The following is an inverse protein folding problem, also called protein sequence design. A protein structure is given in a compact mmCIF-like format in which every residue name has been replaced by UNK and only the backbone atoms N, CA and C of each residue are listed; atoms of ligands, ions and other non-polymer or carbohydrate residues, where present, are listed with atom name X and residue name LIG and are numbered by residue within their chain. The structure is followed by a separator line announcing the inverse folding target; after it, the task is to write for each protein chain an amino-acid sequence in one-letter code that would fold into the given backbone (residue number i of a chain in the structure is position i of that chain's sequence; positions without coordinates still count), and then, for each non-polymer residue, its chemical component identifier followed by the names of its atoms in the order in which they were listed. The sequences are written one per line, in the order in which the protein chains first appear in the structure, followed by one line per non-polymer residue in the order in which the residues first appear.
data_IF_879606036003
#
_entry.id   IF_879606036003
#
_cell.length_a   1.000
_cell.length_b   1.000
_cell.length_c   1.000
_cell.angle_alpha   90.00
_cell.angle_beta   90.00
_cell.angle_gamma   90.00
#
_symmetry.space_group_name_H-M   'P 1'
#
loop_
_entity.id
_entity.type
_entity.pdbx_description
1 polymer ?
#
# COMPACT_ATOMS: atom_id res chain seq x y z
N UNK A 1 -39.15 -18.18 -30.25
CA UNK A 1 -37.90 -17.61 -29.81
C UNK A 1 -38.04 -17.65 -28.25
N UNK A 2 -37.17 -18.64 -27.32
CA UNK A 2 -36.76 -18.25 -26.10
C UNK A 2 -35.61 -17.68 -25.68
N UNK A 3 -35.79 -16.46 -25.00
CA UNK A 3 -35.28 -15.24 -24.75
C UNK A 3 -33.59 -16.00 -23.68
N UNK A 4 -32.52 -16.17 -24.01
CA UNK A 4 -31.42 -16.56 -23.19
C UNK A 4 -31.40 -16.14 -22.42
N UNK A 5 -30.97 -15.92 -20.98
CA UNK A 5 -31.10 -14.97 -19.90
C UNK A 5 -29.50 -15.89 -19.05
N UNK A 6 -28.70 -15.03 -19.85
CA UNK A 6 -26.90 -15.00 -19.23
C UNK A 6 -27.06 -14.78 -17.37
N UNK A 7 -27.81 -13.81 -17.28
CA UNK A 7 -27.47 -14.00 -15.38
C UNK A 7 -27.37 -15.47 -14.51
N UNK A 8 -28.05 -15.86 -15.16
CA UNK A 8 -27.82 -17.52 -14.33
C UNK A 8 -27.14 -18.49 -14.40
N UNK A 9 -26.51 -18.13 -15.21
CA UNK A 9 -24.68 -18.50 -15.32
C UNK A 9 -23.64 -18.31 -14.72
N UNK A 10 -23.86 -16.69 -14.86
CA UNK A 10 -22.84 -16.35 -14.18
C UNK A 10 -23.01 -16.33 -12.22
N UNK A 11 -24.18 -16.30 -11.98
CA UNK A 11 -24.29 -16.67 -10.87
C UNK A 11 -24.10 -17.73 -10.08
N UNK A 12 -24.18 -18.93 -11.34
CA UNK A 12 -23.73 -20.04 -10.54
C UNK A 12 -22.03 -20.28 -10.97
N UNK A 13 -21.56 -19.67 -11.27
CA UNK A 13 -19.91 -19.76 -11.55
C UNK A 13 -19.37 -19.19 -10.34
N UNK A 14 -20.16 -17.79 -9.98
CA UNK A 14 -19.52 -17.32 -9.28
C UNK A 14 -19.73 -17.98 -7.40
N UNK A 15 -20.93 -18.58 -7.51
CA UNK A 15 -21.25 -19.39 -6.28
C UNK A 15 -20.25 -20.79 -6.27
N UNK A 16 -20.03 -21.21 -7.41
CA UNK A 16 -18.88 -22.24 -7.55
C UNK A 16 -17.18 -22.01 -7.10
N UNK A 17 -16.97 -20.32 -7.44
CA UNK A 17 -15.57 -19.70 -6.86
C UNK A 17 -15.58 -19.70 -5.01
N UNK A 18 -16.50 -19.50 -4.79
CA UNK A 18 -16.88 -19.10 -3.19
C UNK A 18 -16.69 -20.18 -2.24
N UNK A 19 -16.91 -22.02 -2.87
CA UNK A 19 -16.54 -23.17 -3.11
C UNK A 19 -15.33 -23.46 -2.18
N UNK A 20 -14.41 -22.60 -3.04
CA UNK A 20 -13.38 -23.46 -3.09
C UNK A 20 -12.08 -23.02 -2.30
N UNK A 21 -11.91 -23.41 -0.98
CA UNK A 21 -11.15 -23.22 -0.19
C UNK A 21 -9.94 -23.98 -0.27
N UNK A 22 -9.57 -23.55 -0.61
CA UNK A 22 -7.99 -24.59 -0.82
C UNK A 22 -7.23 -24.89 0.31
N UNK A 23 -6.85 -25.90 0.82
CA UNK A 23 -5.84 -26.46 1.54
C UNK A 23 -4.48 -25.83 2.05
N UNK A 24 -3.99 -25.73 2.75
CA UNK A 24 -2.59 -25.14 2.64
C UNK A 24 -1.89 -26.65 1.99
N UNK A 25 -1.72 -27.81 2.41
CA UNK A 25 -1.48 -28.89 1.24
C UNK A 25 -1.53 -28.72 -0.35
N UNK A 26 -2.99 -28.89 -0.60
CA UNK A 26 -3.08 -28.63 -2.17
C UNK A 26 -2.71 -27.54 -3.03
N UNK A 27 -2.25 -25.99 -2.05
CA UNK A 27 -1.73 -25.22 -2.39
C UNK A 27 -0.37 -25.26 -3.33
N UNK A 28 0.53 -26.13 -2.26
CA UNK A 28 1.88 -26.59 -2.36
C UNK A 28 1.97 -27.48 -3.44
N UNK A 29 1.17 -28.62 -3.76
CA UNK A 29 1.08 -29.22 -5.13
C UNK A 29 1.23 -28.52 -6.25
N UNK A 30 -0.33 -27.68 -6.22
CA UNK A 30 -0.41 -26.77 -7.24
C UNK A 30 1.25 -25.64 -7.81
N UNK A 31 1.76 -25.04 -6.53
CA UNK A 31 2.48 -24.81 -6.89
C UNK A 31 4.02 -25.68 -7.41
N UNK A 32 4.34 -26.85 -6.54
CA UNK A 32 5.12 -27.74 -7.21
C UNK A 32 4.70 -28.31 -8.63
N UNK A 33 3.43 -28.58 -9.20
CA UNK A 33 3.06 -28.65 -10.70
C UNK A 33 4.09 -27.80 -11.34
N UNK A 34 3.34 -26.19 -11.17
CA UNK A 34 3.94 -25.22 -11.83
C UNK A 34 5.29 -25.17 -11.73
N UNK A 35 6.03 -25.33 -10.86
CA UNK A 35 7.19 -25.17 -10.86
C UNK A 35 7.80 -26.43 -11.87
N UNK A 36 7.43 -27.62 -11.59
CA UNK A 36 8.39 -29.00 -12.12
C UNK A 36 7.60 -28.54 -13.97
N UNK A 37 6.15 -27.54 -14.45
CA UNK A 37 6.48 -27.48 -15.83
C UNK A 37 7.21 -26.32 -15.95
N UNK A 38 7.48 -25.50 -15.39
CA UNK A 38 8.54 -24.43 -16.06
C UNK A 38 10.14 -25.05 -16.20
N UNK A 39 10.30 -25.93 -15.17
CA UNK A 39 11.34 -26.15 -15.10
C UNK A 39 11.76 -27.20 -16.21
N UNK A 40 10.55 -27.93 -16.89
CA UNK A 40 10.50 -28.96 -18.25
C UNK A 40 10.74 -27.87 -19.33
N UNK A 41 10.65 -26.89 -19.54
CA UNK A 41 11.08 -26.03 -20.56
C UNK A 41 12.69 -25.10 -20.65
N UNK A 42 13.89 -26.14 -20.40
CA UNK A 42 15.19 -25.60 -19.89
C UNK A 42 16.10 -26.01 -20.70
N UNK A 43 15.62 -27.17 -21.25
CA UNK A 43 16.24 -27.88 -22.54
C UNK A 43 15.52 -28.08 -23.49
N UNK A 44 16.02 -27.87 -24.88
CA UNK A 44 15.88 -28.01 -25.99
C UNK A 44 16.17 -27.01 -27.34
N UNK A 45 17.57 -27.38 -27.89
CA UNK A 45 17.91 -26.69 -28.96
C UNK A 45 16.86 -26.36 -30.29
N UNK A 46 17.53 -25.41 -30.58
CA UNK A 46 17.62 -25.57 -32.42
C UNK A 46 16.16 -26.34 -32.99
N UNK A 47 15.76 -24.33 -33.66
CA UNK A 47 15.48 -24.34 -35.06
C UNK A 47 13.76 -24.03 -34.89
N UNK A 48 13.25 -23.23 -34.85
CA UNK A 48 12.22 -22.33 -35.56
C UNK A 48 12.10 -21.07 -35.46
N UNK A 49 12.38 -19.78 -36.40
CA UNK A 49 12.17 -19.00 -36.09
C UNK A 49 10.40 -18.29 -36.77
N UNK A 50 9.89 -17.89 -36.18
CA UNK A 50 8.58 -17.25 -36.36
C UNK A 50 8.81 -16.10 -35.41
N UNK A 51 8.32 -15.05 -36.10
CA UNK A 51 8.08 -13.59 -35.84
C UNK A 51 7.53 -13.63 -34.48
N UNK A 52 7.01 -13.67 -33.16
CA UNK A 52 6.30 -13.13 -32.58
C UNK A 52 5.45 -12.37 -32.93
N UNK A 53 5.73 -11.15 -33.81
CA UNK A 53 4.81 -10.18 -34.65
C UNK A 53 3.18 -10.33 -35.06
N UNK A 54 3.04 -11.67 -35.32
CA UNK A 54 2.09 -12.51 -35.62
C UNK A 54 0.80 -12.68 -35.14
N UNK A 55 1.44 -12.71 -33.75
CA UNK A 55 0.34 -13.29 -32.74
C UNK A 55 0.30 -11.76 -32.18
N UNK A 56 0.76 -11.06 -31.90
CA UNK A 56 -0.31 -9.35 -31.67
C UNK A 56 -1.35 -9.04 -32.20
N UNK A 57 -1.08 -8.61 -33.21
CA UNK A 57 -1.61 -8.53 -34.27
C UNK A 57 -3.45 -8.67 -34.39
N UNK A 58 -3.70 -9.47 -34.24
CA UNK A 58 -5.06 -9.99 -34.31
C UNK A 58 -5.25 -9.72 -32.78
N UNK A 59 -4.84 -9.72 -31.52
CA UNK A 59 -5.03 -9.47 -30.00
C UNK A 59 -5.55 -7.79 -29.98
N UNK A 60 -4.85 -6.94 -30.61
CA UNK A 60 -4.93 -5.96 -30.95
C UNK A 60 -6.35 -5.06 -31.85
N UNK A 61 -7.07 -5.90 -32.79
CA UNK A 61 -7.66 -6.06 -33.19
C UNK A 61 -9.26 -6.21 -32.41
N UNK A 62 -9.40 -7.10 -31.87
CA UNK A 62 -10.46 -7.44 -31.08
C UNK A 62 -10.69 -6.55 -29.82
N UNK A 63 -9.64 -5.40 -29.54
CA UNK A 63 -9.76 -4.86 -28.80
C UNK A 63 -10.35 -3.20 -28.80
N UNK A 64 -9.92 -3.14 -30.24
CA UNK A 64 -10.86 -1.88 -31.02
C UNK A 64 -12.29 -2.17 -31.02
N UNK A 65 -12.77 -3.14 -31.26
CA UNK A 65 -14.00 -3.20 -31.40
C UNK A 65 -15.52 -3.50 -30.24
N UNK A 66 -14.73 -4.35 -29.10
CA UNK A 66 -15.12 -4.42 -28.02
C UNK A 66 -15.04 -3.61 -26.89
N UNK A 67 -14.96 -2.35 -27.11
CA UNK A 67 -14.87 -1.06 -26.23
C UNK A 67 -13.50 -1.09 -25.22
N UNK A 68 -12.29 -1.18 -26.09
CA UNK A 68 -11.22 -0.70 -25.50
C UNK A 68 -11.02 0.53 -25.40
N UNK A 69 -11.75 1.14 -25.99
CA UNK A 69 -11.35 2.89 -25.86
C UNK A 69 -10.90 3.62 -24.27
N UNK A 70 -11.71 2.81 -23.16
CA UNK A 70 -11.63 3.85 -21.77
C UNK A 70 -9.98 2.73 -21.21
N UNK A 71 -8.92 2.34 -21.94
CA UNK A 71 -8.21 1.79 -21.37
C UNK A 71 -6.55 2.15 -21.78
N UNK A 72 -6.77 3.10 -23.00
CA UNK A 72 -5.54 3.35 -23.70
C UNK A 72 -5.15 4.93 -23.44
N UNK A 73 -6.01 5.64 -22.87
CA UNK A 73 -5.65 6.70 -21.90
C UNK A 73 -4.80 6.50 -20.80
N UNK A 74 -4.76 5.69 -20.03
CA UNK A 74 -4.59 5.15 -18.70
C UNK A 74 -3.21 4.52 -19.44
N UNK A 75 -2.97 3.65 -20.10
CA UNK A 75 -1.92 2.83 -21.24
C UNK A 75 -0.93 3.25 -21.38
N UNK A 76 -1.32 4.60 -22.06
CA UNK A 76 -0.13 5.62 -22.78
C UNK A 76 0.73 6.98 -22.19
N UNK A 77 0.02 7.39 -20.79
CA UNK A 77 0.26 7.93 -19.43
C UNK A 77 1.32 7.31 -18.42
N UNK A 78 1.29 6.00 -18.65
CA UNK A 78 1.98 4.95 -17.51
C UNK A 78 3.38 4.50 -17.78
N UNK A 79 3.67 5.15 -18.87
CA UNK A 79 5.38 4.79 -19.35
C UNK A 79 6.23 5.10 -17.83
N UNK A 80 5.71 4.63 -16.65
CA UNK A 80 6.46 4.86 -15.69
C UNK A 80 8.16 4.21 -15.66
N UNK A 81 8.92 4.62 -15.89
CA UNK A 81 10.48 3.92 -15.54
C UNK A 81 10.15 2.83 -14.42
N UNK A 82 11.14 1.62 -14.61
CA UNK A 82 10.84 0.66 -13.61
C UNK A 82 10.78 1.47 -11.89
N UNK A 83 9.52 1.15 -11.34
CA UNK A 83 9.53 2.21 -10.06
C UNK A 83 10.87 1.75 -8.90
N UNK A 84 11.64 3.13 -8.78
CA UNK A 84 12.43 2.35 -7.54
C UNK A 84 12.34 1.81 -6.11
N UNK A 85 12.90 0.51 -5.92
CA UNK A 85 12.00 -0.06 -4.60
C UNK A 85 12.21 0.62 -3.21
N UNK A 86 13.02 2.06 -3.26
CA UNK A 86 13.40 2.86 -2.32
C UNK A 86 12.00 3.83 -2.08
N UNK A 87 10.93 4.57 -3.48
CA UNK A 87 10.27 5.15 -3.21
C UNK A 87 8.80 4.48 -2.86
N UNK A 88 9.04 3.09 -3.48
CA UNK A 88 8.07 2.48 -3.21
C UNK A 88 7.43 2.30 -1.42
N UNK A 89 9.20 1.86 -1.06
CA UNK A 89 9.32 1.64 0.34
C UNK A 89 8.85 2.96 1.62
N UNK A 90 9.29 3.96 0.72
CA UNK A 90 9.17 5.38 1.36
C UNK A 90 7.26 6.11 0.95
N UNK A 91 6.95 5.43 0.26
CA UNK A 91 5.43 5.59 -0.51
C UNK A 91 4.32 5.10 0.55
N UNK A 92 4.62 3.27 0.49
CA UNK A 92 3.91 2.82 2.05
C UNK A 92 4.50 3.17 3.29
N UNK A 93 5.53 3.65 3.59
CA UNK A 93 5.66 4.09 5.20
C UNK A 93 4.80 5.61 4.89
N UNK A 94 5.48 6.59 4.24
CA UNK A 94 3.89 7.77 3.97
C UNK A 94 2.67 7.64 4.21
N UNK A 95 2.11 6.68 3.43
CA UNK A 95 0.56 6.47 3.73
C UNK A 95 0.70 5.87 4.43
N UNK A 96 1.12 5.16 5.78
CA UNK A 96 0.85 4.19 6.66
C UNK A 96 0.85 5.63 8.11
N UNK A 97 1.49 6.48 7.81
CA UNK A 97 1.74 7.60 8.83
C UNK A 97 0.92 8.57 8.36
N UNK A 98 0.08 9.03 7.07
CA UNK A 98 -0.84 9.67 7.07
C UNK A 98 -2.28 9.32 6.51
N UNK A 99 -2.36 7.80 6.65
CA UNK A 99 -3.73 7.17 6.51
C UNK A 99 -4.17 6.05 7.48
N UNK A 100 -5.29 6.43 8.43
CA UNK A 100 -6.09 5.55 9.30
C UNK A 100 -6.65 6.58 10.15
N UNK A 101 -7.32 5.81 11.42
CA UNK A 101 -6.78 4.78 12.03
C UNK A 101 -7.56 3.30 11.25
N UNK A 102 -6.46 2.35 11.02
CA UNK A 102 -7.32 1.24 10.04
C UNK A 102 -8.05 0.50 11.24
N UNK A 103 -9.10 -0.83 11.29
CA UNK A 103 -9.48 -1.18 11.41
C UNK A 103 -8.91 -1.99 12.97
N UNK A 104 -7.29 -2.46 12.90
CA UNK A 104 -6.65 -2.67 14.27
C UNK A 104 -6.51 -1.33 14.89
N UNK A 105 -5.85 -0.50 14.77
CA UNK A 105 -5.68 0.82 15.46
C UNK A 105 -6.83 1.01 15.78
N UNK A 106 -8.30 1.02 15.30
CA UNK A 106 -9.51 1.94 15.32
C UNK A 106 -10.02 1.03 16.99
N UNK A 107 -9.47 -0.40 16.71
CA UNK A 107 -10.22 -1.13 17.61
C UNK A 107 -8.98 -1.19 19.17
N UNK A 108 -8.00 -0.61 19.20
CA UNK A 108 -6.78 -0.90 20.26
C UNK A 108 -7.54 0.31 20.62
N UNK A 109 -7.95 1.34 20.06
CA UNK A 109 -8.15 2.89 20.62
C UNK A 109 -9.20 3.02 20.94
N UNK A 110 -10.20 2.53 20.43
CA UNK A 110 -11.67 2.12 21.23
C UNK A 110 -11.94 1.56 22.79
N UNK A 111 -10.96 0.49 22.77
CA UNK A 111 -10.84 -0.04 23.98
C UNK A 111 -10.28 0.52 24.70
N UNK A 112 -9.66 1.84 24.93
CA UNK A 112 -8.97 2.24 25.67
C UNK A 112 -9.44 2.46 27.12
N UNK A 113 -10.36 3.13 27.14
CA UNK A 113 -11.40 3.20 28.68
C UNK A 113 -11.37 1.84 29.12
N UNK A 114 -11.99 0.83 28.36
CA UNK A 114 -11.72 -0.40 28.85
C UNK A 114 -10.38 -0.72 29.83
N UNK A 115 -9.23 -1.20 28.99
CA UNK A 115 -7.96 -1.01 29.56
C UNK A 115 -7.60 -0.46 30.64
N UNK A 116 -8.86 0.96 30.86
CA UNK A 116 -8.14 1.98 32.17
C UNK A 116 -9.17 1.36 33.06
N UNK A 117 -10.61 1.23 32.77
CA UNK A 117 -11.16 0.49 33.94
C UNK A 117 -10.53 -0.73 34.65
N UNK A 118 -9.98 -1.41 34.25
CA UNK A 118 -9.60 -2.77 34.17
C UNK A 118 -8.03 -3.05 34.78
N UNK A 119 -7.53 -1.64 35.27
CA UNK A 119 -6.17 -1.42 35.56
C UNK A 119 -5.14 -2.40 34.63
N UNK A 120 -5.51 -2.05 33.09
CA UNK A 120 -4.60 -2.99 32.44
C UNK A 120 -4.02 -1.65 31.52
N UNK A 121 -3.31 -0.35 32.00
CA UNK A 121 -2.68 0.63 30.80
C UNK A 121 -1.57 0.04 30.46
N UNK A 122 -0.76 -0.91 31.25
CA UNK A 122 0.34 -1.36 30.39
C UNK A 122 -0.02 -2.11 28.96
N UNK A 123 -1.09 -3.23 29.07
CA UNK A 123 -1.34 -3.75 28.22
C UNK A 123 -1.94 -2.92 27.00
N UNK A 124 -2.62 -1.91 27.02
CA UNK A 124 -2.98 -0.98 26.53
C UNK A 124 -1.23 -0.28 25.57
N UNK A 125 -0.60 0.36 26.50
CA UNK A 125 1.01 0.18 25.83
C UNK A 125 1.50 -0.59 24.76
N UNK A 126 1.54 -1.67 25.63
CA UNK A 126 2.01 -3.04 24.54
C UNK A 126 1.50 -3.25 23.39
N UNK A 127 0.16 -2.67 23.39
CA UNK A 127 -0.53 -3.15 21.77
C UNK A 127 -0.50 -2.05 21.11
N UNK A 128 -0.34 -1.28 21.61
CA UNK A 128 -0.13 0.27 20.57
C UNK A 128 1.16 -0.07 20.23
N UNK A 129 2.26 -0.28 20.75
CA UNK A 129 3.22 0.33 20.45
C UNK A 129 3.47 -1.60 19.51
N UNK A 130 3.31 -2.57 19.74
CA UNK A 130 3.17 -4.22 18.57
C UNK A 130 2.13 -3.81 17.41
N UNK A 131 1.17 -3.15 17.43
CA UNK A 131 0.69 -2.51 15.91
C UNK A 131 1.24 -1.73 15.19
N UNK A 132 2.57 -0.85 15.65
CA UNK A 132 3.07 0.29 15.34
C UNK A 132 4.53 -0.55 14.44
N UNK A 133 4.88 -1.57 16.02
CA UNK A 133 5.95 -2.24 15.54
C UNK A 133 6.05 -3.45 14.16
N UNK A 134 4.61 -3.69 14.45
CA UNK A 134 4.48 -4.69 12.79
C UNK A 134 4.29 -3.91 11.47
N UNK A 135 3.68 -2.90 12.00
CA UNK A 135 3.81 -1.89 10.44
C UNK A 135 5.01 -1.35 10.05
N UNK A 136 5.97 -0.76 10.91
CA UNK A 136 6.95 0.17 10.67
C UNK A 136 8.51 -0.60 10.62
N UNK A 137 8.49 -1.80 11.48
CA UNK A 137 9.48 -2.52 11.55
C UNK A 137 10.67 -3.13 10.01
N UNK A 138 9.51 -3.43 9.41
CA UNK A 138 9.84 -3.76 7.98
C UNK A 138 10.67 -3.11 7.39
N UNK A 139 10.07 -1.61 7.30
CA UNK A 139 10.64 -0.44 6.39
C UNK A 139 11.96 0.26 7.32
N UNK A 140 12.07 0.04 8.49
CA UNK A 140 13.43 0.88 8.98
C UNK A 140 14.58 0.15 9.70
N UNK A 141 15.68 0.43 9.58
CA UNK A 141 16.72 0.18 10.10
C UNK A 141 16.54 -0.43 12.01
N UNK A 142 16.84 -0.91 11.98
CA UNK A 142 16.78 -1.72 13.43
C UNK A 142 16.85 -1.03 14.68
N UNK A 143 16.14 -0.97 15.12
CA UNK A 143 16.00 -0.23 16.64
C UNK A 143 15.88 1.76 15.83
N UNK A 144 15.78 2.23 15.20
CA UNK A 144 15.50 3.30 14.37
C UNK A 144 14.21 3.87 14.56
N UNK A 145 12.57 2.77 14.32
CA UNK A 145 11.60 3.59 14.26
C UNK A 145 11.08 3.75 15.68
N UNK A 146 11.62 2.88 16.50
CA UNK A 146 11.12 3.54 18.18
C UNK A 146 11.02 4.55 18.15
N UNK A 147 12.54 5.29 17.96
CA UNK A 147 12.43 6.79 18.46
C UNK A 147 11.65 7.80 17.65
N UNK A 148 11.30 7.45 16.49
CA UNK A 148 10.33 8.22 15.47
C UNK A 148 8.87 7.85 16.20
N UNK A 149 8.31 6.65 17.33
CA UNK A 149 7.41 6.19 17.57
C UNK A 149 7.57 7.01 19.03
N UNK A 150 8.41 6.96 19.49
CA UNK A 150 8.11 7.98 21.08
C UNK A 150 8.42 9.42 21.17
N UNK A 151 8.25 9.68 19.50
CA UNK A 151 8.86 11.10 18.92
C UNK A 151 7.19 11.90 18.28
N UNK A 152 6.22 10.84 18.61
CA UNK A 152 5.08 10.77 17.64
C UNK A 152 5.32 11.21 16.04
N UNK A 153 6.05 10.70 15.36
CA UNK A 153 6.35 11.07 14.19
C UNK A 153 6.04 9.87 13.31
N UNK A 154 5.15 8.64 13.86
CA UNK A 154 4.95 7.96 13.27
C UNK A 154 3.09 7.74 13.94
N UNK A 155 2.81 8.03 14.53
CA UNK A 155 1.06 7.80 15.79
C UNK A 155 0.43 8.95 14.73
N UNK A 156 0.88 9.82 14.11
CA UNK A 156 -0.82 10.82 14.12
C UNK A 156 -2.17 10.52 13.47
N UNK A 157 -2.12 8.90 13.07
CA UNK A 157 -3.45 8.74 12.88
C UNK A 157 -4.11 8.15 14.10
N UNK A 158 -3.18 8.14 15.47
CA UNK A 158 -3.52 8.36 16.90
C UNK A 158 -4.53 9.33 17.40
N UNK A 159 -3.21 10.58 17.26
CA UNK A 159 -3.82 12.14 17.65
C UNK A 159 -5.11 12.38 16.81
N UNK A 160 -4.94 12.50 15.73
CA UNK A 160 -6.35 12.78 14.42
C UNK A 160 -7.78 12.00 15.16
N UNK A 161 -7.53 10.63 16.08
CA UNK A 161 -8.51 9.95 16.09
C UNK A 161 -8.93 10.40 17.49
N UNK A 162 -8.72 10.31 18.45
CA UNK A 162 -8.82 11.42 20.17
C UNK A 162 -9.40 12.55 19.70
N UNK A 163 -9.42 13.28 18.34
CA UNK A 163 -10.29 14.56 18.33
C UNK A 163 -11.08 14.38 17.02
N UNK A 164 -11.38 12.75 16.57
CA UNK A 164 -12.59 12.54 16.13
C UNK A 164 -12.36 13.07 14.12
N UNK A 165 -11.03 13.04 14.34
CA UNK A 165 -10.48 12.65 12.88
C UNK A 165 -9.96 11.62 12.33
N UNK A 166 -9.91 11.20 10.79
CA UNK A 166 -9.41 10.08 10.07
C UNK A 166 -8.44 10.85 8.89
N UNK A 167 -7.47 10.29 9.65
CA UNK A 167 -6.24 11.08 7.98
C UNK A 167 -6.73 10.00 6.65
N UNK A 168 -5.97 10.75 5.50
CA UNK A 168 -5.74 9.85 4.60
C UNK A 168 -4.90 10.12 3.23
N UNK A 169 -3.82 9.78 3.11
CA UNK A 169 -2.68 10.16 1.90
C UNK A 169 -3.38 10.37 0.93
N UNK A 170 -3.21 10.92 -0.12
CA UNK A 170 -4.10 11.14 -1.50
C UNK A 170 -2.48 11.07 -2.50
N UNK A 171 -2.45 12.18 -2.84
CA UNK A 171 -1.20 12.23 -3.65
C UNK A 171 0.20 12.24 -2.71
N UNK A 172 0.93 11.08 -3.05
CA UNK A 172 2.67 10.96 -2.41
C UNK A 172 3.40 11.69 -3.63
N UNK A 173 4.31 11.98 -3.37
CA UNK A 173 5.47 12.32 -4.18
C UNK A 173 7.41 12.42 -3.84
N UNK A 174 7.49 11.33 -4.34
CA UNK A 174 9.20 11.04 -3.87
C UNK A 174 10.19 11.44 -4.86
N UNK A 175 10.60 11.99 -4.13
CA UNK A 175 12.28 12.81 -5.49
C UNK A 175 13.51 12.70 -4.46
N UNK A 176 14.54 11.79 -5.26
CA UNK A 176 15.87 11.47 -4.82
C UNK A 176 16.56 13.25 -5.36
N UNK A 177 17.00 13.39 -4.45
CA UNK A 177 18.06 14.55 -4.26
C UNK A 177 19.70 13.98 -4.65
N UNK A 178 19.50 15.07 -6.24
CA UNK A 178 20.33 14.78 -7.21
C UNK A 178 21.97 15.29 -7.00
N UNK A 179 21.82 15.64 -5.65
CA UNK A 179 23.40 16.01 -4.73
C UNK A 179 23.55 14.99 -3.99
N UNK A 180 22.71 13.88 -3.29
CA UNK A 180 23.17 12.51 -2.00
C UNK A 180 21.85 11.49 -2.35
N UNK A 181 22.97 10.61 -3.01
CA UNK A 181 22.40 9.34 -2.90
C UNK A 181 21.73 8.62 -1.94
N UNK A 182 20.80 7.95 -1.86
CA UNK A 182 20.38 7.73 -0.83
C UNK A 182 18.82 8.70 -0.14
N UNK A 183 19.10 9.44 -0.50
CA UNK A 183 18.58 10.71 0.23
C UNK A 183 17.18 11.21 -0.79
N UNK A 184 15.88 11.15 -0.11
CA UNK A 184 14.47 11.68 -0.80
C UNK A 184 14.06 12.44 -0.20
N UNK A 185 13.48 13.61 -1.41
CA UNK A 185 12.67 14.54 -0.77
C UNK A 185 11.01 14.20 -0.92
N UNK A 186 10.36 14.24 -0.03
CA UNK A 186 8.83 13.90 -0.38
C UNK A 186 7.73 15.34 -0.16
N UNK A 187 7.00 14.95 -0.78
CA UNK A 187 5.47 15.67 -0.39
C UNK A 187 4.21 14.21 -0.32
N UNK A 188 3.59 15.02 0.77
CA UNK A 188 2.40 14.50 0.94
C UNK A 188 0.87 15.19 0.73
N UNK A 189 -0.03 15.42 -0.07
CA UNK A 189 -1.15 15.94 0.14
C UNK A 189 -1.90 14.65 1.28
N UNK A 190 -2.14 15.25 2.83
CA UNK A 190 -3.23 14.70 3.66
C UNK A 190 -4.40 15.44 3.77
N UNK A 191 -5.18 14.73 3.14
CA UNK A 191 -6.83 14.90 3.90
C UNK A 191 -7.37 14.37 5.06
N UNK A 192 -8.01 15.60 5.70
CA UNK A 192 -8.48 15.23 7.05
C UNK A 192 -10.25 15.20 7.25
N UNK A 193 -10.59 14.05 7.55
CA UNK A 193 -12.45 14.05 7.32
C UNK A 193 -12.93 13.94 9.22
N UNK A 194 -13.93 14.22 9.46
CA UNK A 194 -14.84 14.21 10.34
C UNK A 194 -16.00 13.28 10.41
N UNK A 195 -16.23 12.11 10.48
CA UNK A 195 -16.84 11.34 9.89
C UNK A 195 -16.73 10.66 8.41
N UNK A 196 -17.52 11.17 7.65
CA UNK A 196 -17.74 10.83 6.24
C UNK A 196 -17.59 12.30 5.24
N UNK A 197 -17.25 13.48 6.26
CA UNK A 197 -17.22 14.63 5.41
C UNK A 197 -15.53 14.87 5.30
N UNK A 198 -15.17 15.05 4.39
CA UNK A 198 -13.36 15.82 4.13
C UNK A 198 -13.90 17.66 4.76
N UNK A 199 -12.76 17.85 5.80
CA UNK A 199 -13.07 19.14 6.17
C UNK A 199 -11.82 19.84 5.35
N UNK A 200 -10.39 19.19 5.09
CA UNK A 200 -9.36 20.02 4.32
C UNK A 200 -8.98 19.69 4.06
N UNK A 201 -7.42 20.07 3.80
CA UNK A 201 -6.18 19.16 2.80
C UNK A 201 -5.20 20.35 3.37
N UNK A 202 -4.17 19.10 3.87
CA UNK A 202 -2.84 20.14 3.78
C UNK A 202 -1.74 19.25 3.47
N UNK A 203 -0.55 19.96 3.28
CA UNK A 203 0.79 19.46 2.40
C UNK A 203 1.60 18.93 3.27
N UNK A 204 2.15 18.29 3.78
CA UNK A 204 2.91 17.76 4.42
C UNK A 204 4.55 17.53 3.61
N UNK A 205 5.32 18.34 3.81
CA UNK A 205 7.08 17.79 3.31
C UNK A 205 8.00 17.22 4.31
N UNK A 206 8.79 17.02 3.61
CA UNK A 206 9.84 16.04 4.86
C UNK A 206 11.30 15.61 3.70
N UNK A 207 11.95 15.09 4.48
CA UNK A 207 13.35 14.36 4.08
C UNK A 207 12.98 12.70 4.65
N UNK A 208 13.65 11.78 3.70
CA UNK A 208 14.07 10.32 4.21
C UNK A 208 15.06 10.06 3.67
N UNK A 209 16.10 9.19 4.53
CA UNK A 209 17.06 8.75 4.14
C UNK A 209 17.32 7.71 4.39
N UNK A 210 17.33 6.73 2.96
CA UNK A 210 17.53 5.48 2.44
C UNK A 210 19.10 4.84 2.62
N UNK A 211 19.56 3.76 2.76
CA UNK A 211 20.82 3.37 3.13
C UNK A 211 20.75 2.06 2.25
N UNK A 212 22.11 1.46 2.35
CA UNK A 212 22.31 0.17 1.50
C UNK A 212 21.47 -0.84 1.55
N UNK A 213 20.88 -1.07 2.36
CA UNK A 213 19.47 -2.24 2.84
C UNK A 213 18.31 -2.15 2.30
N UNK A 214 17.84 -0.50 1.73
CA UNK A 214 16.44 -0.34 1.26
C UNK A 214 15.77 0.00 2.26
N UNK A 215 16.23 0.38 3.58
CA UNK A 215 15.92 0.56 4.86
C UNK A 215 15.76 1.60 5.07
N UNK A 216 14.82 2.86 5.91
CA UNK A 216 14.85 4.07 6.32
C UNK A 216 15.40 4.08 7.61
N UNK A 217 16.75 4.54 7.30
CA UNK A 217 17.46 4.99 8.52
C UNK A 217 16.71 6.22 8.95
N UNK A 218 16.11 7.48 8.41
CA UNK A 218 15.67 8.71 8.67
C UNK A 218 14.77 9.21 8.41
N UNK A 219 13.38 9.51 8.93
CA UNK A 219 12.72 10.05 8.71
C UNK A 219 12.56 11.77 9.13
N UNK A 220 12.23 12.65 8.72
CA UNK A 220 12.18 14.19 9.30
C UNK A 220 11.38 14.93 8.45
N UNK A 221 10.21 15.55 9.14
CA UNK A 221 9.52 16.22 8.20
C UNK A 221 10.11 18.21 8.67
N UNK A 222 9.75 19.01 7.59
CA UNK A 222 10.12 20.22 7.90
C UNK A 222 9.39 21.25 8.61
N UNK A 223 10.08 21.98 9.56
CA UNK A 223 9.52 22.81 10.37
C UNK A 223 8.42 23.85 9.42
N UNK A 224 8.61 24.21 8.14
CA UNK A 224 7.58 24.90 7.41
C UNK A 224 7.25 24.33 6.43
N UNK A 225 6.98 22.44 6.83
CA UNK A 225 6.75 21.80 5.68
C UNK A 225 5.47 21.03 6.06
N UNK A 226 4.60 21.72 6.64
CA UNK A 226 2.86 22.14 6.74
C UNK A 226 2.17 20.70 7.91
N UNK A 227 3.24 20.10 8.48
CA UNK A 227 3.27 19.23 9.93
C UNK A 227 2.32 20.06 11.16
N UNK A 228 3.43 21.15 11.34
CA UNK A 228 2.61 21.74 12.79
C UNK A 228 1.47 22.55 12.09
N UNK A 229 1.06 22.88 11.26
CA UNK A 229 -0.20 23.04 10.67
C UNK A 229 -1.64 21.82 10.91
N UNK A 230 -0.62 20.93 10.28
CA UNK A 230 -1.66 19.52 10.31
C UNK A 230 -2.03 19.39 12.10
N UNK A 231 -0.88 19.53 12.91
CA UNK A 231 -1.05 18.75 14.35
C UNK A 231 -1.69 19.81 14.97
N UNK A 232 -2.29 21.21 14.70
CA UNK A 232 -3.18 22.00 15.02
C UNK A 232 -3.94 21.81 14.81
N UNK A 233 -4.79 21.03 13.45
CA UNK A 233 -5.95 20.99 13.41
C UNK A 233 -6.83 19.25 14.17
N UNK A 234 -4.85 18.70 14.26
CA UNK A 234 -5.57 17.47 14.37
C UNK A 234 -5.33 17.24 16.13
N UNK A 235 -5.14 18.24 17.12
CA UNK A 235 -4.30 18.21 18.46
C UNK A 235 -5.46 19.73 18.95
#
# INVERSE_FOLDING_TARGET
MKQYDENKEYDKTLKSLDSITMGESDKEEVYSDLFHSIEKKKGIGRGFNWPIHLLSAAFIMIFFVGGGYLIAEKILWEQAAPEDENVETIETVLDNVFSGPDKELKKILDDQDSYIEEDKAQEYQSDLYSYYENIYQPYFEENTFQGHINTNQLTFTQLAYYKGYQLKADKINVKEDEKTDGAYNFTVNVHYYKGDIKEGDIKVTGRVNIYNTGKINTLKFYDDGGLEELIKIIQ
#
